data_IF_809440480760
#
_entry.id   IF_809440480760
#
_cell.length_a   1.000
_cell.length_b   1.000
_cell.length_c   1.000
_cell.angle_alpha   90.00
_cell.angle_beta   90.00
_cell.angle_gamma   90.00
#
_symmetry.space_group_name_H-M   'P 1'
#
loop_
_entity.id
_entity.type
_entity.pdbx_description
1 polymer ?
#
# COMPACT_ATOMS: atom_id res chain seq x y z
N UNK A 1 13.14 24.28 7.05
CA UNK A 1 13.16 24.58 5.33
C UNK A 1 12.49 23.82 4.18
N UNK A 2 11.64 24.73 4.20
CA UNK A 2 10.85 25.07 3.17
C UNK A 2 11.72 24.14 1.71
N UNK A 3 11.62 22.93 1.10
CA UNK A 3 12.35 22.69 -0.11
C UNK A 3 11.39 23.52 -1.08
N UNK A 4 11.55 24.35 -2.01
CA UNK A 4 11.09 25.22 -3.57
C UNK A 4 11.02 23.94 -4.43
N UNK A 5 9.82 23.57 -4.25
CA UNK A 5 9.56 22.10 -5.72
C UNK A 5 9.85 23.30 -6.78
N UNK A 6 10.78 22.71 -7.76
CA UNK A 6 10.90 23.37 -9.06
C UNK A 6 9.78 23.06 -10.04
N UNK A 7 8.59 23.44 -9.82
CA UNK A 7 7.45 22.66 -11.14
C UNK A 7 7.81 23.61 -12.50
N UNK A 8 8.53 22.68 -13.18
CA UNK A 8 8.94 22.78 -14.46
C UNK A 8 7.36 22.57 -15.62
N UNK A 9 6.69 23.83 -15.34
CA UNK A 9 5.05 23.49 -16.34
C UNK A 9 5.51 23.47 -17.84
N UNK A 10 4.59 22.28 -18.24
CA UNK A 10 4.57 22.39 -19.85
C UNK A 10 2.65 22.12 -20.04
N UNK A 11 2.13 23.12 -19.80
CA UNK A 11 0.80 23.10 -21.24
C UNK A 11 -0.63 22.71 -21.37
N UNK A 12 -1.58 23.46 -21.27
CA UNK A 12 -3.00 23.60 -21.92
C UNK A 12 -3.37 22.15 -22.37
N UNK A 13 -4.72 22.11 -21.66
CA UNK A 13 -5.84 22.60 -22.12
C UNK A 13 -6.90 21.93 -21.12
N UNK A 14 -7.95 22.61 -20.32
CA UNK A 14 -9.10 21.48 -20.16
C UNK A 14 -9.06 21.90 -18.41
N UNK A 15 -8.45 21.00 -17.80
CA UNK A 15 -8.52 21.29 -16.14
C UNK A 15 -6.98 20.73 -15.32
N UNK A 16 -5.93 21.61 -15.63
CA UNK A 16 -4.80 21.45 -15.60
C UNK A 16 -3.61 20.99 -13.91
N UNK A 17 -3.93 19.62 -14.42
CA UNK A 17 -3.02 19.31 -13.12
C UNK A 17 -1.62 19.71 -13.46
N UNK A 18 -1.12 20.16 -12.48
CA UNK A 18 0.30 21.21 -11.78
C UNK A 18 1.63 20.04 -12.03
N UNK A 19 2.61 20.09 -12.62
CA UNK A 19 3.54 18.78 -12.65
C UNK A 19 4.33 19.27 -12.31
N UNK A 20 5.37 18.75 -11.15
CA UNK A 20 6.53 18.44 -10.33
C UNK A 20 7.35 17.62 -11.07
N UNK A 21 8.13 17.92 -11.36
CA UNK A 21 9.68 17.00 -11.40
C UNK A 21 10.34 16.70 -10.24
N UNK A 22 10.83 15.78 -9.59
CA UNK A 22 11.54 15.71 -8.19
C UNK A 22 13.00 14.79 -8.57
N UNK A 23 13.55 15.59 -8.67
CA UNK A 23 15.13 14.29 -8.38
C UNK A 23 15.39 13.74 -7.27
N UNK A 24 16.54 12.90 -6.98
CA UNK A 24 16.53 12.49 -5.55
C UNK A 24 16.98 13.42 -4.57
N UNK A 25 16.14 13.46 -3.20
CA UNK A 25 16.69 14.54 -2.11
C UNK A 25 16.29 13.67 -0.72
N UNK A 26 16.68 14.12 0.34
CA UNK A 26 16.64 13.98 1.36
C UNK A 26 16.11 14.88 2.03
N UNK A 27 15.09 14.82 3.47
CA UNK A 27 14.12 15.16 4.02
C UNK A 27 12.19 15.01 3.50
N UNK A 28 11.64 15.72 4.25
CA UNK A 28 10.47 15.39 4.86
C UNK A 28 9.89 16.61 3.07
N UNK A 29 9.08 15.71 2.82
CA UNK A 29 7.95 16.27 1.34
C UNK A 29 6.92 16.20 1.78
N UNK A 30 5.82 17.08 1.33
CA UNK A 30 4.26 17.47 1.74
C UNK A 30 3.46 18.02 0.97
N UNK A 31 2.79 17.19 0.70
CA UNK A 31 1.42 17.94 -0.33
C UNK A 31 0.17 18.26 0.56
N UNK A 32 0.11 19.73 0.91
CA UNK A 32 -0.81 20.41 1.77
C UNK A 32 -2.18 20.14 0.84
N UNK A 33 -3.24 19.90 2.13
CA UNK A 33 -4.37 19.86 1.44
C UNK A 33 -5.30 20.91 0.37
N UNK A 34 -4.70 22.02 0.60
CA UNK A 34 -5.26 23.31 -0.34
C UNK A 34 -4.16 22.93 -1.62
N UNK A 35 -3.72 22.20 -1.96
CA UNK A 35 -2.86 21.86 -3.36
C UNK A 35 -3.26 20.74 -4.01
N UNK A 36 -4.92 20.52 -4.77
CA UNK A 36 -5.31 19.22 -4.99
C UNK A 36 -5.14 18.99 -6.76
N UNK A 37 -4.73 18.54 -7.16
CA UNK A 37 -4.45 18.02 -8.54
C UNK A 37 -3.02 18.27 -9.18
N UNK A 38 -2.50 17.73 -8.21
CA UNK A 38 -0.36 17.38 -8.24
C UNK A 38 -0.54 16.65 -9.36
N UNK A 39 0.41 16.51 -10.50
CA UNK A 39 1.27 15.66 -10.77
C UNK A 39 2.51 15.40 -10.08
N UNK A 40 2.94 14.32 -9.75
CA UNK A 40 4.45 14.39 -9.18
C UNK A 40 5.16 13.41 -10.11
N UNK A 41 6.31 13.43 -10.93
CA UNK A 41 6.74 12.10 -11.68
C UNK A 41 8.19 12.39 -11.35
N UNK A 42 8.77 10.88 -11.28
CA UNK A 42 10.05 10.87 -10.94
C UNK A 42 10.96 10.26 -12.43
N UNK A 43 11.87 9.90 -12.56
CA UNK A 43 12.92 9.73 -13.56
C UNK A 43 12.57 7.94 -13.31
N UNK A 44 11.97 7.25 -12.61
CA UNK A 44 11.42 6.13 -12.15
C UNK A 44 12.33 5.49 -11.19
N UNK A 45 11.38 4.21 -10.36
CA UNK A 45 12.28 3.94 -9.10
C UNK A 45 13.35 4.21 -8.81
N UNK A 46 13.87 3.49 -9.62
CA UNK A 46 15.39 3.06 -9.48
C UNK A 46 16.22 3.90 -9.77
N UNK A 47 15.51 4.94 -9.73
CA UNK A 47 16.43 6.80 -9.73
C UNK A 47 16.38 7.80 -9.32
N UNK A 48 14.78 7.81 -9.05
CA UNK A 48 14.30 8.99 -8.49
C UNK A 48 14.05 8.46 -7.25
N UNK A 49 14.27 9.34 -6.19
CA UNK A 49 14.20 8.77 -4.17
C UNK A 49 13.71 10.18 -3.58
N UNK A 50 12.70 9.78 -2.42
CA UNK A 50 12.61 10.63 -1.15
C UNK A 50 13.39 10.03 -0.12
N UNK A 51 14.02 10.49 0.79
CA UNK A 51 14.89 9.81 1.60
C UNK A 51 14.55 10.41 2.91
N UNK A 52 14.26 9.98 3.88
CA UNK A 52 13.84 10.42 5.36
C UNK A 52 14.51 9.45 6.74
N UNK A 53 14.93 10.36 7.41
CA UNK A 53 15.16 9.23 8.64
C UNK A 53 14.19 9.70 10.00
N UNK A 54 13.14 9.60 10.59
CA UNK A 54 12.54 9.57 11.54
C UNK A 54 11.35 8.45 11.60
N UNK A 55 11.55 8.47 13.42
CA UNK A 55 10.28 7.19 13.91
C UNK A 55 9.74 8.17 14.63
N UNK A 56 8.69 8.06 14.87
CA UNK A 56 7.59 8.54 16.13
C UNK A 56 6.29 8.03 16.17
N UNK A 57 5.43 8.36 17.19
CA UNK A 57 4.50 7.67 17.46
C UNK A 57 3.52 8.50 16.53
N UNK A 58 3.64 9.42 15.82
CA UNK A 58 2.77 10.52 14.74
C UNK A 58 3.54 9.94 13.61
N UNK A 59 2.56 9.49 13.01
CA UNK A 59 2.78 8.89 11.50
C UNK A 59 3.04 10.15 10.70
N UNK A 60 2.54 11.26 10.34
CA UNK A 60 2.78 12.74 9.67
C UNK A 60 4.28 13.02 9.92
N UNK A 61 4.82 12.64 11.41
CA UNK A 61 5.88 13.12 11.53
C UNK A 61 7.11 11.86 11.46
N UNK A 62 6.70 10.84 11.42
CA UNK A 62 7.90 9.84 10.69
C UNK A 62 7.75 9.74 8.93
N UNK A 63 7.18 9.96 8.82
CA UNK A 63 6.17 10.20 7.03
C UNK A 63 7.29 10.71 6.53
N UNK A 64 8.15 10.42 5.21
CA UNK A 64 9.15 10.69 4.46
C UNK A 64 8.59 11.79 3.46
N UNK A 65 7.23 11.22 3.10
CA UNK A 65 6.30 11.52 1.74
C UNK A 65 4.66 11.91 2.65
N UNK A 66 4.45 12.80 2.77
CA UNK A 66 2.73 13.22 2.90
C UNK A 66 1.90 13.91 1.73
N UNK A 67 0.53 12.89 1.54
CA UNK A 67 0.07 13.51 0.63
C UNK A 67 -1.20 13.68 1.06
N UNK A 68 -1.83 14.79 1.28
CA UNK A 68 -3.20 15.76 2.17
C UNK A 68 -4.00 16.04 1.06
N UNK A 69 -3.91 16.09 0.16
CA UNK A 69 -4.60 17.19 -0.79
C UNK A 69 -5.21 15.88 -2.03
N UNK A 70 -6.27 16.37 -2.59
CA UNK A 70 -7.20 15.36 -3.19
C UNK A 70 -6.42 15.23 -4.94
N UNK A 71 -7.01 14.44 -5.65
CA UNK A 71 -6.35 14.17 -7.35
C UNK A 71 -5.25 14.39 -7.23
N UNK A 72 -4.50 13.55 -6.48
CA UNK A 72 -3.01 13.71 -6.50
C UNK A 72 -2.92 12.17 -7.37
N UNK A 73 -1.57 12.60 -8.27
CA UNK A 73 -0.75 11.20 -8.95
C UNK A 73 0.76 11.51 -8.99
N UNK A 74 1.03 10.40 -8.66
CA UNK A 74 2.24 9.79 -8.52
C UNK A 74 3.35 9.03 -9.43
N UNK A 75 4.30 9.33 -9.77
CA UNK A 75 4.83 8.32 -11.00
C UNK A 75 6.09 8.03 -10.96
N UNK A 76 6.63 7.11 -10.69
CA UNK A 76 7.60 6.40 -10.52
C UNK A 76 8.85 7.23 -9.64
N UNK A 77 8.89 7.39 -8.57
CA UNK A 77 9.09 7.66 -6.93
C UNK A 77 9.77 6.37 -6.01
N UNK A 78 11.03 6.37 -5.74
CA UNK A 78 10.52 5.53 -4.47
C UNK A 78 10.93 6.08 -3.49
N UNK A 79 10.15 6.05 -2.31
CA UNK A 79 9.96 6.99 -0.85
C UNK A 79 10.68 5.74 0.14
N UNK A 80 11.69 6.63 0.88
CA UNK A 80 12.19 5.70 1.91
C UNK A 80 12.59 6.24 3.13
N UNK A 81 11.43 5.77 3.79
CA UNK A 81 12.15 5.76 5.85
C UNK A 81 13.29 5.06 6.04
N UNK A 82 14.59 5.58 6.53
CA UNK A 82 15.93 4.66 6.69
C UNK A 82 16.16 5.16 8.38
N UNK A 83 14.86 5.50 9.16
CA UNK A 83 15.38 5.12 10.23
C UNK A 83 15.70 3.69 10.98
N UNK A 84 16.76 4.00 11.80
CA UNK A 84 17.24 2.94 12.59
C UNK A 84 15.78 2.33 13.29
N UNK A 85 15.10 0.96 13.20
CA UNK A 85 14.06 0.50 14.16
C UNK A 85 14.98 0.09 15.35
N UNK A 86 15.43 1.53 16.06
CA UNK A 86 16.33 1.14 17.20
C UNK A 86 15.83 0.94 18.87
N UNK A 87 15.12 -0.16 18.99
CA UNK A 87 15.02 -1.05 20.45
C UNK A 87 14.14 -0.21 20.82
N UNK A 88 12.35 -0.25 20.21
CA UNK A 88 11.81 0.16 20.81
C UNK A 88 11.02 -1.13 22.40
N UNK A 89 11.44 -0.23 23.07
CA UNK A 89 10.47 -0.23 24.40
C UNK A 89 9.25 0.32 24.19
N UNK A 90 8.71 1.09 23.03
CA UNK A 90 7.15 1.31 22.85
C UNK A 90 6.89 1.52 21.63
N UNK A 91 6.34 0.22 21.35
CA UNK A 91 5.38 -0.60 20.17
C UNK A 91 4.57 0.86 19.83
N UNK A 92 4.85 1.64 19.73
CA UNK A 92 3.78 3.15 18.78
C UNK A 92 4.62 3.14 18.01
N UNK A 93 5.98 3.32 18.38
CA UNK A 93 7.40 4.47 16.87
C UNK A 93 6.94 3.05 15.95
N UNK A 94 6.69 4.24 14.87
CA UNK A 94 6.76 3.72 13.44
C UNK A 94 7.69 4.80 12.56
N UNK A 95 7.58 3.99 11.75
CA UNK A 95 8.53 4.73 10.36
C UNK A 95 8.00 4.98 9.07
N UNK A 96 7.08 5.63 9.22
CA UNK A 96 6.33 5.67 7.71
C UNK A 96 7.40 6.32 6.66
N UNK A 97 6.94 5.62 5.40
CA UNK A 97 7.60 5.84 4.43
C UNK A 97 6.73 6.83 3.58
N UNK A 98 5.47 6.65 3.27
CA UNK A 98 4.66 7.58 2.56
C UNK A 98 3.28 7.56 3.64
N UNK A 99 2.69 8.83 4.11
CA UNK A 99 1.15 8.80 4.50
C UNK A 99 0.31 9.38 2.79
N UNK A 100 -0.20 8.94 3.19
CA UNK A 100 -1.44 9.16 2.19
C UNK A 100 -3.26 9.38 2.40
N UNK A 101 -3.61 11.04 2.83
CA UNK A 101 -4.68 10.84 3.89
C UNK A 101 -5.86 12.04 2.59
N UNK A 102 -5.73 12.43 1.32
CA UNK A 102 -6.14 12.94 0.36
C UNK A 102 -6.84 12.08 -0.27
N UNK A 103 -8.32 12.33 -1.31
CA UNK A 103 -8.93 11.25 -1.81
C UNK A 103 -7.89 11.24 -3.17
N UNK A 104 -8.79 10.08 -3.72
CA UNK A 104 -8.25 10.02 -5.55
C UNK A 104 -6.90 10.16 -4.99
N UNK A 105 -6.13 9.50 -4.67
CA UNK A 105 -4.73 9.51 -4.68
C UNK A 105 -4.31 8.01 -5.68
N UNK A 106 -3.30 8.76 -6.85
CA UNK A 106 -2.75 7.58 -7.65
C UNK A 106 -1.29 7.19 -7.01
N UNK A 107 -0.86 6.00 -7.01
CA UNK A 107 0.55 5.82 -7.66
C UNK A 107 1.09 4.94 -8.89
N UNK A 108 1.74 5.13 -9.26
CA UNK A 108 1.96 4.73 -10.88
C UNK A 108 3.61 4.03 -10.18
N UNK A 109 4.45 2.70 -10.81
CA UNK A 109 5.56 2.37 -10.70
C UNK A 109 6.41 3.02 -9.54
N UNK A 110 6.12 3.19 -8.62
CA UNK A 110 6.23 3.75 -7.03
C UNK A 110 6.81 2.82 -6.46
N UNK A 111 7.67 3.08 -5.26
CA UNK A 111 8.27 2.06 -4.50
C UNK A 111 8.02 2.83 -3.43
N UNK A 112 7.88 1.38 -1.80
CA UNK A 112 7.84 2.32 -0.55
C UNK A 112 8.96 1.36 0.59
N UNK A 113 9.28 2.05 0.97
CA UNK A 113 10.48 1.09 1.72
C UNK A 113 10.77 1.70 3.41
N UNK A 114 10.45 0.73 3.92
CA UNK A 114 10.52 1.04 5.29
C UNK A 114 11.02 -0.27 6.71
N UNK A 115 11.39 -0.27 7.01
CA UNK A 115 11.90 -1.07 8.33
C UNK A 115 10.06 -1.97 8.70
N UNK A 116 9.39 -0.88 9.30
CA UNK A 116 7.71 -1.26 9.89
C UNK A 116 7.40 -0.17 9.50
N UNK A 117 5.92 -0.03 9.61
CA UNK A 117 4.69 0.48 9.10
C UNK A 117 5.43 1.48 7.82
N UNK A 118 5.23 1.11 7.10
CA UNK A 118 5.83 1.34 5.11
C UNK A 118 4.96 2.67 4.40
N UNK A 119 3.62 1.83 4.98
CA UNK A 119 2.69 2.89 3.76
C UNK A 119 1.57 3.00 5.03
N UNK A 120 1.11 3.93 5.52
CA UNK A 120 -0.07 4.45 5.82
C UNK A 120 -1.10 5.43 5.18
N UNK A 121 -1.69 4.31 5.02
CA UNK A 121 -3.28 4.17 3.83
C UNK A 121 -4.17 5.15 4.56
N UNK A 122 -4.12 5.88 5.25
CA UNK A 122 -4.80 6.86 6.13
C UNK A 122 -6.73 6.71 5.71
N UNK A 123 -6.83 7.37 4.96
CA UNK A 123 -8.43 7.10 4.17
C UNK A 123 -8.21 8.01 3.05
N UNK A 124 -9.29 7.88 2.30
CA UNK A 124 -9.57 8.19 1.12
C UNK A 124 -9.48 7.27 -0.10
N UNK A 125 -9.74 7.31 -1.10
CA UNK A 125 -9.69 6.50 -2.33
C UNK A 125 -8.38 6.07 -3.24
N UNK A 126 -8.17 5.28 -3.05
CA UNK A 126 -6.34 5.11 -3.41
C UNK A 126 -5.97 3.96 -4.46
N UNK A 127 -5.18 4.33 -5.34
CA UNK A 127 -5.07 3.81 -6.42
C UNK A 127 -3.16 3.22 -6.16
N UNK A 128 -2.99 1.83 -6.14
CA UNK A 128 -1.53 1.44 -6.52
C UNK A 128 -1.23 0.43 -7.60
N UNK A 129 -0.75 1.45 -8.85
CA UNK A 129 -0.58 0.27 -10.47
C UNK A 129 1.30 -0.12 -10.43
N UNK A 130 1.83 -1.30 -10.50
CA UNK A 130 2.75 -1.62 -10.33
C UNK A 130 4.13 -1.41 -9.45
N UNK A 131 3.46 -0.93 -8.29
CA UNK A 131 4.24 -0.57 -6.96
C UNK A 131 5.01 -1.85 -6.35
N UNK A 132 6.10 -1.19 -5.66
CA UNK A 132 6.80 -2.33 -4.72
C UNK A 132 6.68 -1.68 -3.68
N UNK A 133 6.38 -2.41 -2.18
CA UNK A 133 6.35 -2.21 -1.02
C UNK A 133 7.06 -3.24 0.02
N UNK A 134 7.85 -2.75 0.83
CA UNK A 134 8.87 -3.36 1.64
C UNK A 134 8.55 -3.02 2.98
N UNK A 135 8.59 -4.10 3.84
CA UNK A 135 7.98 -4.09 5.33
C UNK A 135 8.13 -5.33 6.26
N UNK A 136 7.69 -5.22 7.48
CA UNK A 136 7.22 -6.49 8.24
C UNK A 136 6.35 -6.07 8.85
N UNK A 137 6.20 -5.55 9.67
CA UNK A 137 5.26 -5.29 10.61
C UNK A 137 4.44 -4.07 9.99
N UNK A 138 3.06 -4.49 9.87
CA UNK A 138 2.02 -3.80 9.69
C UNK A 138 2.39 -2.81 8.43
N UNK A 139 2.98 -3.42 7.93
CA UNK A 139 3.53 -2.59 6.78
C UNK A 139 2.55 -1.55 5.59
N UNK A 140 1.15 -2.17 5.38
CA UNK A 140 0.46 -1.26 4.89
C UNK A 140 -0.84 -1.29 5.56
N UNK A 141 -0.98 -0.09 6.40
CA UNK A 141 -1.92 0.09 7.25
C UNK A 141 -2.84 1.30 7.44
N UNK A 142 -4.12 1.10 8.04
CA UNK A 142 -5.04 2.40 8.10
C UNK A 142 -6.39 2.27 7.78
N UNK A 143 -7.12 3.24 7.10
CA UNK A 143 -8.77 2.82 6.75
C UNK A 143 -8.97 3.31 5.14
N UNK A 144 -7.91 3.77 4.51
CA UNK A 144 -8.11 3.54 3.10
C UNK A 144 -9.04 2.58 2.14
N UNK A 145 -9.40 3.40 1.66
CA UNK A 145 -10.18 1.91 -0.15
C UNK A 145 -9.53 1.79 -1.08
N UNK A 146 -8.70 1.17 -1.18
CA UNK A 146 -7.37 1.27 -1.73
C UNK A 146 -7.46 0.06 -2.38
N UNK A 147 -6.82 -0.51 -3.48
CA UNK A 147 -6.63 -0.94 -4.99
C UNK A 147 -5.12 -0.94 -5.06
N UNK A 148 -4.20 -2.19 -5.10
CA UNK A 148 -2.89 -2.31 -5.12
C UNK A 148 -3.22 -4.06 -6.48
N UNK A 149 -2.75 -3.14 -7.69
CA UNK A 149 -3.08 -4.34 -8.98
C UNK A 149 -1.66 -3.95 -9.87
N UNK A 150 -1.76 -4.65 -10.76
CA UNK A 150 -0.91 -4.79 -12.23
C UNK A 150 -1.40 -4.04 -13.02
N UNK A 151 -0.34 -3.32 -13.73
CA UNK A 151 -0.61 -3.05 -15.00
C UNK A 151 -1.72 -3.73 -15.63
N UNK A 152 -2.84 -2.60 -16.63
CA UNK A 152 -3.91 -3.49 -17.62
C UNK A 152 -2.85 -3.79 -18.87
N UNK A 153 -1.83 -3.30 -19.01
CA UNK A 153 -1.04 -3.31 -20.32
C UNK A 153 -0.30 -4.56 -20.02
N UNK A 154 -0.22 -5.18 -18.88
CA UNK A 154 1.15 -6.31 -18.41
C UNK A 154 0.92 -7.31 -19.23
N UNK A 155 -0.29 -7.79 -19.33
CA UNK A 155 -0.45 -9.02 -20.23
C UNK A 155 -0.21 -9.35 -21.91
N UNK A 156 -0.03 -8.32 -22.32
CA UNK A 156 0.36 -8.70 -23.46
C UNK A 156 1.75 -9.08 -24.48
N UNK A 157 2.55 -9.00 -22.98
CA UNK A 157 4.32 -9.70 -23.48
C UNK A 157 4.70 -10.31 -22.81
N UNK A 158 4.83 -11.77 -22.96
CA UNK A 158 5.32 -12.89 -21.90
C UNK A 158 6.67 -13.01 -21.96
N UNK A 159 7.37 -12.25 -21.51
CA UNK A 159 8.54 -11.69 -21.07
C UNK A 159 8.40 -10.42 -19.63
N UNK A 160 7.12 -9.96 -19.47
CA UNK A 160 7.45 -8.47 -18.75
C UNK A 160 6.88 -9.33 -17.12
N UNK A 161 6.96 -10.48 -16.90
CA UNK A 161 6.69 -10.82 -15.21
C UNK A 161 6.95 -10.21 -14.08
N UNK A 162 8.28 -9.83 -14.66
CA UNK A 162 8.92 -9.15 -13.43
C UNK A 162 8.91 -7.78 -12.75
N UNK A 163 8.39 -7.02 -13.72
CA UNK A 163 8.14 -5.57 -13.13
C UNK A 163 7.03 -4.62 -13.63
N UNK A 164 5.79 -5.57 -13.93
CA UNK A 164 4.47 -4.94 -14.22
C UNK A 164 3.02 -5.42 -12.84
N UNK A 165 3.49 -5.91 -11.89
CA UNK A 165 2.43 -6.65 -10.91
C UNK A 165 2.70 -5.95 -9.54
N UNK A 166 2.38 -5.47 -8.48
CA UNK A 166 2.21 -5.27 -7.23
C UNK A 166 3.05 -6.15 -6.63
N UNK A 167 4.02 -5.68 -6.24
CA UNK A 167 5.30 -6.55 -5.49
C UNK A 167 5.37 -6.11 -3.98
N UNK A 168 4.96 -6.85 -2.99
CA UNK A 168 5.49 -7.24 -1.75
C UNK A 168 6.27 -8.02 -1.21
N UNK A 169 7.28 -7.51 -0.59
CA UNK A 169 8.76 -7.74 -0.18
C UNK A 169 8.46 -7.61 1.55
N UNK A 170 8.45 -9.04 1.78
CA UNK A 170 8.73 -9.15 3.10
C UNK A 170 10.31 -9.26 3.52
N UNK A 171 10.43 -7.97 4.59
CA UNK A 171 12.32 -8.37 5.37
C UNK A 171 11.93 -8.24 6.80
N UNK A 172 12.31 -9.42 7.06
CA UNK A 172 12.25 -9.98 8.56
C UNK A 172 13.09 -8.83 9.15
N UNK A 173 12.47 -8.12 10.39
CA UNK A 173 13.27 -7.90 11.80
C UNK A 173 14.22 -8.61 11.85
N UNK A 174 15.44 -9.27 11.74
CA UNK A 174 15.95 -10.30 12.23
C UNK A 174 16.34 -9.77 13.81
N UNK A 175 16.14 -8.82 14.67
CA UNK A 175 16.13 -8.27 15.96
C UNK A 175 15.11 -8.96 17.01
N UNK A 176 14.12 -9.42 16.59
CA UNK A 176 13.08 -9.40 17.04
C UNK A 176 12.17 -10.93 16.61
N UNK A 177 11.89 -11.86 17.61
CA UNK A 177 11.19 -12.85 16.74
C UNK A 177 9.66 -12.90 16.34
N UNK A 178 9.05 -11.19 16.83
CA UNK A 178 7.45 -11.35 16.00
C UNK A 178 7.38 -11.45 14.62
N UNK A 179 6.73 -12.60 14.29
CA UNK A 179 6.17 -12.35 12.77
C UNK A 179 5.00 -11.15 12.39
N UNK A 180 5.44 -10.03 11.49
CA UNK A 180 4.62 -9.31 11.26
C UNK A 180 3.85 -9.60 10.50
N UNK A 181 3.08 -8.43 10.14
CA UNK A 181 1.84 -8.57 9.12
C UNK A 181 2.14 -7.42 7.96
N UNK A 182 1.26 -7.87 6.87
CA UNK A 182 1.67 -7.16 5.67
C UNK A 182 0.17 -6.10 5.60
N UNK A 183 -0.60 -6.22 6.42
CA UNK A 183 -1.60 -5.44 6.37
C UNK A 183 -2.44 -5.33 7.55
N UNK A 184 -2.65 -3.85 8.51
CA UNK A 184 -3.63 -3.77 9.37
C UNK A 184 -4.51 -2.64 8.83
N UNK A 185 -5.80 -3.09 8.57
CA UNK A 185 -6.80 -2.16 8.18
C UNK A 185 -7.73 -1.63 9.15
N UNK A 186 -8.08 -1.06 9.37
CA UNK A 186 -8.75 -0.09 9.96
C UNK A 186 -10.09 0.02 10.18
N UNK A 187 -10.93 0.03 9.01
CA UNK A 187 -12.66 -0.32 8.90
C UNK A 187 -13.29 -0.86 10.57
N UNK A 188 -13.86 0.36 10.82
CA UNK A 188 -14.48 0.25 12.15
C UNK A 188 -15.98 0.73 11.71
N UNK A 189 -16.06 0.88 10.62
CA UNK A 189 -17.80 1.42 10.40
C UNK A 189 -18.21 0.15 8.91
N UNK A 190 -19.37 -0.32 8.74
CA UNK A 190 -19.57 -1.33 7.26
C UNK A 190 -19.97 -0.07 6.56
N UNK A 191 -18.54 0.76 6.10
CA UNK A 191 -18.43 1.36 4.58
C UNK A 191 -17.58 1.05 3.47
N UNK A 192 -17.45 1.74 2.85
CA UNK A 192 -16.60 1.32 1.47
C UNK A 192 -14.92 0.73 1.35
N UNK A 193 -14.58 1.40 2.27
CA UNK A 193 -13.04 1.14 2.69
C UNK A 193 -12.59 -0.24 2.80
N UNK A 194 -11.17 -0.37 2.56
CA UNK A 194 -10.57 -1.89 2.83
C UNK A 194 -9.51 -2.14 1.63
N UNK A 195 -8.97 -2.74 2.18
CA UNK A 195 -7.58 -2.85 0.81
C UNK A 195 -7.95 -3.94 0.23
N UNK A 196 -7.37 -3.77 -0.95
CA UNK A 196 -7.80 -5.15 -2.41
C UNK A 196 -6.25 -5.10 -3.11
N UNK A 197 -5.92 -6.25 -3.04
CA UNK A 197 -4.73 -6.76 -3.78
C UNK A 197 -4.71 -7.79 -4.93
N UNK A 198 -4.56 -7.50 -6.12
CA UNK A 198 -5.00 -7.76 -7.47
C UNK A 198 -3.75 -8.23 -8.21
N UNK A 199 -4.20 -9.30 -8.77
CA UNK A 199 -2.73 -10.32 -9.98
C UNK A 199 -1.18 -9.66 -9.53
N UNK A 200 -0.87 -9.67 -8.61
CA UNK A 200 0.37 -9.40 -7.94
C UNK A 200 1.36 -10.74 -7.09
N UNK A 201 1.97 -10.41 -6.54
CA UNK A 201 2.82 -11.34 -5.59
C UNK A 201 3.20 -10.99 -4.49
N UNK A 202 3.35 -11.61 -3.21
CA UNK A 202 3.63 -11.68 -2.00
C UNK A 202 5.01 -12.76 -1.77
N UNK A 203 6.28 -12.11 -1.62
CA UNK A 203 7.43 -13.02 -1.46
C UNK A 203 8.60 -12.45 -0.35
N UNK A 204 9.64 -13.01 -0.01
CA UNK A 204 10.31 -12.26 1.09
C UNK A 204 10.94 -13.38 2.04
N UNK A 205 11.88 -13.33 3.15
CA UNK A 205 12.37 -13.86 4.04
C UNK A 205 11.33 -14.09 5.08
N UNK A 206 11.61 -15.16 6.18
CA UNK A 206 11.02 -15.23 7.32
C UNK A 206 9.56 -15.68 7.20
N UNK A 207 8.60 -15.60 8.14
CA UNK A 207 7.34 -15.54 8.32
C UNK A 207 6.14 -14.46 8.46
N UNK A 208 5.10 -14.10 7.67
CA UNK A 208 4.45 -13.16 8.20
C UNK A 208 3.02 -13.40 8.16
N UNK A 209 1.97 -12.54 8.96
CA UNK A 209 0.85 -12.61 8.45
C UNK A 209 0.29 -11.97 6.60
N UNK A 210 -0.87 -12.24 6.26
CA UNK A 210 -1.77 -11.39 5.16
C UNK A 210 -1.92 -9.96 5.78
N UNK A 211 -2.38 -10.26 7.17
CA UNK A 211 -2.84 -9.33 7.98
C UNK A 211 -3.28 -9.96 9.38
N UNK A 212 -3.28 -8.70 9.81
CA UNK A 212 -4.39 -8.77 11.41
C UNK A 212 -5.12 -7.81 11.69
N UNK A 213 -6.16 -8.33 12.29
CA UNK A 213 -7.76 -8.05 12.54
C UNK A 213 -7.44 -6.93 13.25
N UNK A 214 -7.39 -5.31 13.42
CA UNK A 214 -7.54 -4.08 13.99
C UNK A 214 -8.82 -3.68 14.90
N UNK A 215 -9.83 -3.56 13.86
CA UNK A 215 -10.97 -2.98 13.85
C UNK A 215 -12.17 -4.21 13.71
N UNK A 216 -13.55 -3.72 13.79
CA UNK A 216 -14.31 -5.12 13.88
C UNK A 216 -14.75 -5.26 12.65
N UNK A 217 -14.65 -4.13 11.74
CA UNK A 217 -15.00 -4.15 10.28
C UNK A 217 -13.90 -4.14 9.30
N UNK A 218 -12.99 -4.81 9.67
CA UNK A 218 -11.29 -4.88 8.82
C UNK A 218 -11.44 -5.79 7.59
N UNK A 219 -11.64 -4.72 6.84
CA UNK A 219 -11.41 -5.52 5.18
C UNK A 219 -9.65 -5.91 4.55
N UNK A 220 -9.86 -6.84 4.25
CA UNK A 220 -8.79 -7.16 3.24
C UNK A 220 -8.51 -8.08 2.38
N UNK A 221 -8.71 -7.74 1.24
CA UNK A 221 -8.80 -8.99 -0.17
C UNK A 221 -7.57 -9.26 -0.74
N UNK A 222 -6.65 -10.39 -0.89
CA UNK A 222 -5.99 -11.09 -1.81
C UNK A 222 -6.63 -11.62 -2.73
N UNK A 223 -6.53 -11.23 -4.02
CA UNK A 223 -7.04 -12.04 -5.51
C UNK A 223 -6.33 -11.96 -6.45
N UNK A 224 -6.17 -13.19 -6.86
CA UNK A 224 -5.37 -13.83 -8.03
C UNK A 224 -3.58 -13.68 -7.74
N UNK A 225 -3.31 -13.68 -6.10
CA UNK A 225 -1.87 -13.39 -5.79
C UNK A 225 -1.18 -14.76 -5.65
N UNK A 226 0.25 -14.61 -6.66
CA UNK A 226 1.19 -15.28 -5.95
C UNK A 226 1.63 -15.03 -4.47
N UNK A 227 1.28 -16.06 -3.35
CA UNK A 227 1.65 -16.35 -2.15
C UNK A 227 3.14 -17.17 -2.06
N UNK A 228 4.02 -16.57 -1.79
CA UNK A 228 5.19 -17.59 -1.32
C UNK A 228 5.17 -18.04 -0.12
N UNK A 229 6.05 -19.36 0.08
CA UNK A 229 6.02 -19.66 1.50
C UNK A 229 6.73 -18.55 2.85
N UNK A 230 7.06 -17.65 2.35
CA UNK A 230 7.13 -16.44 3.52
C UNK A 230 5.14 -16.08 4.69
N UNK A 231 4.64 -16.50 3.71
CA UNK A 231 3.02 -16.44 4.50
C UNK A 231 2.85 -17.64 5.22
N UNK A 232 2.55 -17.21 6.52
CA UNK A 232 2.29 -17.98 7.91
C UNK A 232 1.25 -19.05 7.23
N UNK A 233 0.87 -20.13 7.60
CA UNK A 233 0.62 -21.12 7.00
C UNK A 233 -1.28 -20.93 7.84
N UNK A 234 -1.11 -20.12 9.23
CA UNK A 234 -2.85 -19.30 9.81
C UNK A 234 -3.35 -18.48 8.99
N UNK A 235 -2.48 -17.70 8.20
CA UNK A 235 -3.09 -16.69 7.47
C UNK A 235 -3.15 -15.50 7.73
N UNK A 236 -4.15 -15.24 9.09
CA UNK A 236 -4.15 -14.20 9.24
C UNK A 236 -3.85 -14.28 10.69
N UNK A 237 -4.25 -13.23 11.59
CA UNK A 237 -4.41 -13.00 12.93
C UNK A 237 -5.05 -12.24 13.85
N UNK A 238 -5.44 -12.25 15.09
CA UNK A 238 -6.14 -11.07 15.59
C UNK A 238 -5.32 -10.97 16.76
N UNK A 239 -4.33 -11.02 16.61
CA UNK A 239 -3.23 -10.71 17.51
C UNK A 239 -3.24 -8.99 17.81
N UNK A 240 -3.36 -8.42 19.16
CA UNK A 240 -4.21 -7.39 19.61
C UNK A 240 -5.19 -6.57 19.43
N UNK A 241 -6.06 -7.78 18.92
CA UNK A 241 -7.55 -7.55 18.50
C UNK A 241 -8.47 -8.26 20.24
N UNK A 242 -8.85 -7.40 21.11
CA UNK A 242 -9.67 -8.51 21.68
C UNK A 242 -11.19 -8.74 21.69
N UNK A 243 -11.42 -8.19 20.07
CA UNK A 243 -12.90 -7.92 19.67
C UNK A 243 -13.74 -9.21 18.96
N UNK A 244 -14.82 -9.19 18.72
CA UNK A 244 -15.46 -10.60 17.42
C UNK A 244 -15.01 -10.35 16.32
N UNK A 245 -14.65 -11.46 15.51
CA UNK A 245 -13.91 -11.52 14.38
C UNK A 245 -15.54 -11.62 13.17
N UNK A 246 -16.62 -12.02 13.63
CA UNK A 246 -17.68 -11.95 12.89
C UNK A 246 -18.27 -11.52 11.73
N UNK A 247 -17.94 -10.11 11.84
CA UNK A 247 -17.86 -8.89 10.83
C UNK A 247 -16.76 -8.70 9.82
N UNK A 248 -15.16 -9.24 10.90
CA UNK A 248 -14.64 -9.17 9.52
C UNK A 248 -14.21 -9.65 7.96
N UNK A 249 -13.83 -8.77 7.34
CA UNK A 249 -13.42 -9.97 6.17
C UNK A 249 -11.70 -9.40 5.10
N UNK A 250 -11.48 -10.81 5.90
CA UNK A 250 -9.87 -10.74 5.71
C UNK A 250 -9.71 -12.34 4.60
N UNK A 251 -9.53 -11.93 3.63
CA UNK A 251 -9.96 -12.83 2.17
C UNK A 251 -9.34 -12.90 1.44
N UNK A 252 -8.99 -14.35 1.06
CA UNK A 252 -7.95 -14.87 -0.27
C UNK A 252 -9.29 -15.38 -1.45
N UNK A 253 -9.20 -15.08 -2.69
CA UNK A 253 -9.38 -15.71 -3.84
C UNK A 253 -8.74 -15.79 -4.93
N UNK A 254 -8.75 -16.78 -4.95
CA UNK A 254 -7.94 -17.38 -6.46
C UNK A 254 -6.53 -17.72 -6.19
N UNK A 255 -5.53 -17.22 -4.64
CA UNK A 255 -4.41 -17.17 -4.65
C UNK A 255 -3.58 -18.58 -5.07
N UNK A 256 -2.30 -18.13 -5.35
CA UNK A 256 -2.12 -19.47 -5.84
C UNK A 256 -0.01 -19.79 -4.96
N UNK A 257 0.38 -20.93 -4.91
CA UNK A 257 1.79 -20.85 -4.54
C UNK A 257 1.96 -21.47 -3.08
N UNK A 258 3.09 -21.84 -2.52
CA UNK A 258 3.61 -22.63 -1.75
C UNK A 258 3.03 -21.65 -0.39
N UNK A 259 2.32 -20.50 -0.21
CA UNK A 259 1.97 -19.94 0.85
C UNK A 259 0.79 -20.05 0.87
N UNK A 260 -0.24 -20.32 -0.77
CA UNK A 260 -1.29 -20.42 -0.53
C UNK A 260 -2.63 -21.35 -0.24
N UNK A 261 -1.64 -22.54 0.78
CA UNK A 261 -2.24 -23.51 1.55
C UNK A 261 -3.19 -22.77 2.22
N UNK A 262 -4.51 -23.37 2.03
CA UNK A 262 -5.85 -22.60 2.77
C UNK A 262 -5.90 -24.30 4.10
N UNK A 263 -5.49 -25.19 4.00
CA UNK A 263 -6.25 -26.16 5.09
C UNK A 263 -5.79 -25.52 6.49
N UNK A 264 -4.44 -24.94 6.89
CA UNK A 264 -4.52 -24.30 8.04
C UNK A 264 -4.61 -23.25 8.88
N UNK A 265 -6.06 -22.35 7.54
CA UNK A 265 -5.77 -20.92 8.00
C UNK A 265 -6.63 -20.94 9.09
N UNK A 266 -6.94 -19.82 9.96
CA UNK A 266 -7.46 -19.26 10.63
C UNK A 266 -9.61 -19.37 10.45
N UNK A 267 -10.10 -20.16 11.22
CA UNK A 267 -11.33 -20.53 11.15
C UNK A 267 -12.48 -19.37 10.63
N UNK A 268 -11.95 -18.22 11.21
CA UNK A 268 -12.63 -16.79 11.01
C UNK A 268 -11.94 -16.20 9.63
N UNK A 269 -11.18 -16.73 9.26
CA UNK A 269 -10.70 -16.56 8.07
C UNK A 269 -11.64 -16.45 6.21
N UNK A 270 -11.59 -15.76 5.06
CA UNK A 270 -12.37 -15.50 4.21
C UNK A 270 -11.97 -16.58 3.23
N UNK A 271 -12.53 -17.80 2.55
CA UNK A 271 -12.17 -17.73 0.82
C UNK A 271 -13.27 -17.36 0.26
N UNK A 272 -13.35 -16.45 -0.78
CA UNK A 272 -14.52 -15.96 -1.29
C UNK A 272 -14.64 -16.63 -2.46
N UNK A 273 -16.01 -17.11 -3.03
CA UNK A 273 -15.98 -17.48 -4.43
C UNK A 273 -16.22 -16.41 -5.32
N UNK A 274 -16.34 -16.80 -6.63
CA UNK A 274 -16.52 -16.00 -7.71
C UNK A 274 -16.76 -14.52 -7.66
N UNK A 275 -18.55 -15.15 -7.49
CA UNK A 275 -19.25 -13.66 -7.31
C UNK A 275 -19.11 -13.06 -6.06
N UNK A 276 -19.05 -13.56 -4.95
CA UNK A 276 -18.50 -12.40 -3.82
C UNK A 276 -17.32 -11.57 -3.91
N UNK A 277 -16.28 -12.50 -5.14
CA UNK A 277 -15.19 -11.80 -5.37
C UNK A 277 -15.21 -10.75 -6.24
N UNK A 278 -16.48 -10.85 -7.14
CA UNK A 278 -16.42 -10.19 -8.17
C UNK A 278 -16.56 -8.52 -8.35
N UNK A 279 -17.17 -8.07 -7.21
CA UNK A 279 -16.89 -6.46 -7.14
C UNK A 279 -15.62 -5.94 -6.21
N UNK A 280 -14.67 -6.59 -5.72
CA UNK A 280 -13.35 -6.31 -5.72
C UNK A 280 -12.32 -6.74 -6.84
N UNK A 281 -13.09 -7.17 -7.86
CA UNK A 281 -11.68 -7.20 -9.20
C UNK A 281 -11.72 -6.06 -9.87
N UNK A 282 -12.36 -5.21 -9.77
CA UNK A 282 -12.41 -3.84 -10.34
C UNK A 282 -12.23 -2.82 -10.01
N UNK A 283 -11.87 -1.63 -10.83
CA UNK A 283 -11.48 -0.33 -10.05
C UNK A 283 -12.59 0.13 -9.86
N UNK A 284 -13.92 -0.35 -9.94
CA UNK A 284 -15.51 -0.09 -9.37
C UNK A 284 -14.86 -0.23 -8.16
N UNK A 285 -14.18 -0.96 -7.11
CA UNK A 285 -14.04 -1.04 -5.84
C UNK A 285 -13.20 0.17 -5.45
N UNK A 286 -12.63 1.17 -6.06
CA UNK A 286 -12.46 2.47 -5.53
C UNK A 286 -13.16 3.30 -6.57
N UNK A 287 -14.27 3.34 -7.25
CA UNK A 287 -15.03 4.14 -7.91
C UNK A 287 -13.91 4.80 -9.26
N UNK A 288 -12.81 4.03 -9.41
CA UNK A 288 -12.07 4.20 -10.31
C UNK A 288 -12.24 4.94 -11.71
N UNK A 289 -13.31 4.46 -12.55
CA UNK A 289 -13.72 4.57 -13.31
C UNK A 289 -14.18 6.27 -13.86
N UNK A 290 -14.28 6.83 -12.53
CA UNK A 290 -14.44 8.28 -12.34
C UNK A 290 -12.87 8.97 -12.24
N UNK A 291 -12.23 8.70 -11.68
CA UNK A 291 -11.44 9.35 -11.55
C UNK A 291 -10.16 9.12 -11.92
N UNK A 292 -9.84 7.99 -12.17
CA UNK A 292 -8.65 7.58 -12.68
C UNK A 292 -8.57 8.00 -14.64
N UNK A 293 -7.17 8.60 -14.27
CA UNK A 293 -6.94 9.25 -16.21
C UNK A 293 -7.30 8.79 -17.39
N UNK A 294 -7.40 7.21 -17.07
CA UNK A 294 -7.08 6.04 -18.13
C UNK A 294 -7.65 4.89 -18.14
N UNK A 295 -9.06 5.00 -17.71
CA UNK A 295 -9.82 3.75 -18.07
C UNK A 295 -10.85 3.95 -19.10
N UNK A 296 -10.69 4.87 -20.35
CA UNK A 296 -11.33 4.91 -21.39
C UNK A 296 -10.40 4.31 -22.40
N UNK A 297 -11.01 3.22 -23.26
CA UNK A 297 -10.23 2.80 -24.37
C UNK A 297 -9.86 1.31 -23.97
#
# INVERSE_FOLDING_TARGET
MLLTILATLRLRVGCQLKSVSVSACSGKVVIPENKPFIFVRGNGKGRTSINHESASIDNAESAAFTVNADNVIVFGISFRNSARAGLIANSEIRTVATMVAGDKVAFYHCAFYSPHHTLFDSAGRHYYESCYIQGNIDFIFGNGQSMFQASAHAYTMAHAHAFTCPEIFVKPDRRTEIQGSITAQNRKEEDSGGFVFLKGKVYGVGEVYLGRVTEPNSRVIFSDMYLSKTISPAGWTSYGYPGSTANVMLAEYNCTGPGAEASKRVPWSRRLTKDEAAKFLTVDFINGKEWLPAYYY
#
